data_IF_998664287369
#
_entry.id   IF_998664287369
#
_cell.length_a   1.000
_cell.length_b   1.000
_cell.length_c   1.000
_cell.angle_alpha   90.00
_cell.angle_beta   90.00
_cell.angle_gamma   90.00
#
_symmetry.space_group_name_H-M   'P 1'
#
loop_
_entity.id
_entity.type
_entity.pdbx_description
1 polymer ?
#
# COMPACT_ATOMS: atom_id res chain seq x y z
N UNK A 1 -29.75 -47.11 -18.39
CA UNK A 1 -29.13 -45.57 -18.78
C UNK A 1 -30.15 -44.68 -19.31
N UNK A 2 -30.51 -43.83 -18.21
CA UNK A 2 -31.75 -42.74 -19.26
C UNK A 2 -31.40 -42.26 -19.99
N UNK A 3 -32.29 -42.25 -20.60
CA UNK A 3 -32.94 -41.66 -22.55
C UNK A 3 -32.18 -40.46 -22.31
N UNK A 4 -32.22 -39.03 -21.67
CA UNK A 4 -31.53 -37.93 -21.33
C UNK A 4 -30.20 -38.06 -21.55
N UNK A 5 -29.40 -39.22 -21.01
CA UNK A 5 -27.83 -39.02 -21.51
C UNK A 5 -27.74 -39.70 -22.79
N UNK A 6 -28.33 -40.99 -22.79
CA UNK A 6 -28.21 -41.02 -24.42
C UNK A 6 -28.14 -39.61 -25.49
N UNK A 7 -29.20 -38.69 -25.41
CA UNK A 7 -29.59 -37.79 -25.79
C UNK A 7 -28.40 -36.67 -25.66
N UNK A 8 -27.69 -36.47 -24.39
CA UNK A 8 -26.62 -35.82 -24.04
C UNK A 8 -25.72 -35.79 -24.71
N UNK A 9 -25.12 -37.76 -24.84
CA UNK A 9 -23.98 -37.76 -25.64
C UNK A 9 -24.13 -37.31 -26.48
N UNK A 10 -25.12 -37.49 -27.92
CA UNK A 10 -25.47 -37.22 -28.95
C UNK A 10 -24.96 -35.54 -29.67
N UNK A 11 -25.48 -35.01 -28.91
CA UNK A 11 -25.34 -33.38 -29.01
C UNK A 11 -24.48 -32.80 -28.20
N UNK A 12 -23.31 -33.31 -27.64
CA UNK A 12 -22.21 -32.76 -26.50
C UNK A 12 -21.91 -31.58 -26.85
N UNK A 13 -21.44 -31.17 -28.14
CA UNK A 13 -20.98 -30.08 -28.50
C UNK A 13 -21.90 -29.05 -28.38
N UNK A 14 -23.28 -28.92 -29.29
CA UNK A 14 -24.01 -28.16 -28.96
C UNK A 14 -24.52 -27.61 -27.80
N UNK A 15 -25.10 -28.91 -26.56
CA UNK A 15 -25.41 -28.68 -25.25
C UNK A 15 -24.11 -27.67 -24.81
N UNK A 16 -22.57 -28.25 -24.32
CA UNK A 16 -21.74 -27.32 -23.67
C UNK A 16 -21.89 -25.95 -24.58
N UNK A 17 -22.10 -25.76 -25.32
CA UNK A 17 -22.48 -24.64 -25.97
C UNK A 17 -23.14 -23.26 -25.20
N UNK A 18 -24.63 -23.95 -25.81
CA UNK A 18 -25.76 -23.84 -24.51
C UNK A 18 -25.59 -24.05 -22.87
N UNK A 19 -24.79 -24.49 -22.51
CA UNK A 19 -24.54 -24.10 -21.46
C UNK A 19 -23.03 -22.99 -20.63
N UNK A 20 -22.69 -22.93 -21.68
CA UNK A 20 -21.43 -22.10 -21.42
C UNK A 20 -22.42 -20.56 -21.61
N UNK A 21 -23.13 -20.22 -22.79
CA UNK A 21 -24.09 -18.92 -23.10
C UNK A 21 -24.74 -18.96 -21.79
N UNK A 22 -25.66 -19.90 -20.97
CA UNK A 22 -26.29 -19.85 -19.99
C UNK A 22 -25.15 -18.94 -18.79
N UNK A 23 -24.30 -19.54 -18.75
CA UNK A 23 -23.02 -19.46 -16.85
C UNK A 23 -22.72 -17.96 -17.88
N UNK A 24 -22.06 -17.28 -19.46
CA UNK A 24 -22.02 -16.23 -19.47
C UNK A 24 -23.38 -15.20 -18.93
N UNK A 25 -24.15 -15.58 -19.65
CA UNK A 25 -25.65 -14.63 -19.16
C UNK A 25 -25.47 -14.26 -17.49
N UNK A 26 -25.50 -15.26 -16.84
CA UNK A 26 -25.82 -15.68 -15.39
C UNK A 26 -24.69 -14.68 -15.05
N UNK A 27 -23.49 -14.82 -15.47
CA UNK A 27 -22.12 -14.18 -15.39
C UNK A 27 -22.58 -12.63 -15.28
N UNK A 28 -23.06 -11.87 -16.35
CA UNK A 28 -23.49 -10.47 -17.06
C UNK A 28 -24.68 -10.05 -15.55
N UNK A 29 -25.46 -10.92 -15.07
CA UNK A 29 -26.53 -10.46 -14.14
C UNK A 29 -25.97 -10.09 -12.76
N UNK A 30 -24.61 -10.83 -12.54
CA UNK A 30 -23.66 -10.42 -11.39
C UNK A 30 -24.35 -10.87 -10.09
N UNK A 31 -24.79 -12.07 -10.01
CA UNK A 31 -25.48 -12.49 -8.86
C UNK A 31 -24.21 -12.11 -7.59
N UNK A 32 -25.06 -12.42 -6.37
CA UNK A 32 -24.04 -12.00 -5.21
C UNK A 32 -24.53 -12.44 -3.94
N UNK A 33 -23.84 -13.39 -3.46
CA UNK A 33 -24.53 -14.12 -2.53
C UNK A 33 -23.70 -13.21 -1.19
N UNK A 34 -24.75 -12.95 0.07
CA UNK A 34 -23.59 -12.73 1.46
C UNK A 34 -23.01 -13.71 2.15
N UNK A 35 -21.39 -13.35 2.12
CA UNK A 35 -20.78 -14.18 2.55
C UNK A 35 -20.27 -13.32 3.78
N UNK A 36 -19.88 -13.92 4.54
CA UNK A 36 -18.89 -13.50 5.80
C UNK A 36 -17.45 -13.60 6.17
N UNK A 37 -16.43 -12.42 5.57
CA UNK A 37 -15.35 -11.85 5.53
C UNK A 37 -14.80 -10.67 6.19
N UNK A 38 -13.22 -11.32 6.18
CA UNK A 38 -12.96 -9.69 6.87
C UNK A 38 -13.16 -8.20 6.07
N UNK A 39 -13.43 -7.16 6.08
CA UNK A 39 -13.45 -6.22 5.52
C UNK A 39 -12.48 -5.37 5.94
N UNK A 40 -11.59 -5.27 5.64
CA UNK A 40 -10.39 -3.52 5.25
C UNK A 40 -10.77 -2.59 5.39
N UNK A 41 -10.80 -1.67 6.31
CA UNK A 41 -10.69 -0.18 6.17
C UNK A 41 -9.93 0.39 6.76
N UNK A 42 -8.91 1.60 5.65
CA UNK A 42 -8.16 2.33 5.88
C UNK A 42 -7.77 3.67 6.24
N UNK A 43 -7.33 4.42 7.23
CA UNK A 43 -6.86 6.09 7.14
C UNK A 43 -5.89 5.71 6.91
N UNK A 44 -5.17 6.18 5.77
CA UNK A 44 -4.02 6.53 5.25
C UNK A 44 -3.45 7.88 5.48
N UNK A 45 -2.70 8.40 6.76
CA UNK A 45 -2.76 9.69 6.64
C UNK A 45 -1.25 9.86 6.58
N UNK A 46 -0.92 11.01 5.89
CA UNK A 46 -0.14 11.44 5.18
C UNK A 46 0.54 12.96 5.75
N UNK A 47 1.67 12.81 6.80
CA UNK A 47 2.36 13.72 7.32
C UNK A 47 2.52 15.16 5.83
N UNK A 48 2.33 16.35 5.64
CA UNK A 48 2.40 17.26 5.25
C UNK A 48 3.15 18.50 6.21
N UNK A 49 3.93 18.18 7.12
CA UNK A 49 4.45 19.16 7.29
C UNK A 49 6.25 19.64 6.53
N UNK A 50 6.74 20.62 7.03
CA UNK A 50 7.55 20.99 6.52
C UNK A 50 8.62 19.96 6.11
N UNK A 51 9.21 19.52 6.74
CA UNK A 51 10.39 18.44 7.19
C UNK A 51 10.22 17.35 5.87
N UNK A 52 8.85 17.33 5.52
CA UNK A 52 8.53 16.23 4.17
C UNK A 52 8.66 16.97 2.82
N UNK A 53 9.53 18.38 2.92
CA UNK A 53 9.88 18.39 2.03
C UNK A 53 11.87 18.58 1.76
N UNK A 54 12.18 17.69 2.67
CA UNK A 54 13.48 17.43 2.45
C UNK A 54 13.45 16.43 1.29
N UNK A 55 14.74 16.57 0.83
CA UNK A 55 14.83 16.10 -0.30
C UNK A 55 16.16 14.89 -0.15
N UNK A 56 15.91 13.59 0.67
CA UNK A 56 16.63 12.60 0.76
C UNK A 56 16.14 11.50 0.38
N UNK A 57 15.38 11.25 -0.24
CA UNK A 57 14.45 9.82 -0.57
C UNK A 57 15.18 9.93 -2.38
N UNK A 58 15.45 8.27 -2.40
CA UNK A 58 15.23 8.26 -3.92
C UNK A 58 14.39 7.58 -4.56
N UNK A 59 13.89 7.56 -5.72
CA UNK A 59 12.91 7.35 -6.30
C UNK A 59 13.25 6.88 -8.00
N UNK A 60 13.14 5.81 -8.43
CA UNK A 60 13.91 5.32 -9.71
C UNK A 60 15.27 6.13 -10.42
N UNK A 61 15.77 5.64 -8.88
CA UNK A 61 17.35 6.62 -9.30
C UNK A 61 17.66 7.88 -8.93
N UNK A 62 16.44 8.47 -9.35
CA UNK A 62 16.31 10.27 -8.81
C UNK A 62 16.42 10.64 -6.94
N UNK A 63 16.80 11.80 -6.83
CA UNK A 63 16.59 12.22 -5.70
C UNK A 63 15.53 13.28 -5.86
N UNK A 64 14.47 12.62 -4.94
CA UNK A 64 13.18 12.97 -4.70
C UNK A 64 12.81 13.47 -2.93
N UNK A 65 11.73 14.73 -2.67
CA UNK A 65 11.53 15.10 -1.89
C UNK A 65 10.57 13.51 -0.63
N UNK A 66 10.45 13.92 0.37
CA UNK A 66 10.03 12.82 1.61
C UNK A 66 8.65 12.75 1.13
N UNK A 67 7.44 13.96 0.81
CA UNK A 67 6.28 14.19 0.47
C UNK A 67 5.97 13.24 -1.16
N UNK A 68 7.20 13.44 -2.22
CA UNK A 68 6.74 12.70 -3.29
C UNK A 68 6.88 11.46 -3.46
N UNK A 69 8.24 10.95 -2.72
CA UNK A 69 8.14 9.38 -2.14
C UNK A 69 7.08 8.70 -1.58
N UNK A 70 7.18 9.10 -0.43
CA UNK A 70 5.42 8.86 0.33
C UNK A 70 3.96 9.02 -0.52
N UNK A 71 3.93 9.43 -1.47
CA UNK A 71 3.00 9.82 -2.54
C UNK A 71 2.84 8.48 -3.38
N UNK A 72 3.93 8.62 -3.88
CA UNK A 72 4.52 6.96 -4.29
C UNK A 72 4.23 5.56 -3.69
N UNK A 73 4.59 5.79 -2.53
CA UNK A 73 4.41 4.80 -2.24
C UNK A 73 2.66 4.68 -1.53
N UNK A 74 1.92 5.64 -1.17
CA UNK A 74 0.98 5.62 -1.10
C UNK A 74 0.30 4.92 -2.28
N UNK A 75 0.08 5.33 -3.41
CA UNK A 75 -0.23 5.04 -4.94
C UNK A 75 -0.14 3.87 -4.76
N UNK A 76 1.55 3.19 -4.19
CA UNK A 76 1.49 1.37 -5.19
C UNK A 76 1.06 0.62 -3.97
N UNK A 77 0.25 1.33 -2.67
CA UNK A 77 -0.29 0.44 -1.20
C UNK A 77 -1.62 0.53 -2.22
N UNK A 78 -2.02 1.84 -2.29
CA UNK A 78 -3.72 1.16 -2.76
C UNK A 78 -3.51 0.59 -4.16
N UNK A 79 -3.04 0.77 -4.78
CA UNK A 79 -3.27 -0.22 -6.03
C UNK A 79 -2.97 -1.22 -5.64
N UNK A 80 -2.19 -2.30 -4.85
CA UNK A 80 -2.35 -3.53 -4.39
C UNK A 80 -3.13 -3.95 -3.45
N UNK A 81 -4.25 -2.94 -2.92
CA UNK A 81 -5.17 -3.26 -2.06
C UNK A 81 -6.35 -4.21 -2.86
N UNK A 82 -6.95 -5.37 -1.97
CA UNK A 82 -8.09 -5.83 -2.94
C UNK A 82 -8.99 -5.50 -2.87
N UNK A 83 -9.73 -5.48 -4.14
CA UNK A 83 -11.53 -5.33 -4.30
C UNK A 83 -12.03 -5.04 -2.86
N UNK A 84 -13.22 -4.36 -2.75
CA UNK A 84 -13.88 -4.32 -0.92
C UNK A 84 -13.11 -3.40 -0.26
N UNK A 85 -11.93 -3.49 -0.14
CA UNK A 85 -11.19 -2.32 0.76
C UNK A 85 -11.54 -1.47 0.74
N UNK A 86 -11.91 -0.46 1.74
CA UNK A 86 -12.28 0.90 1.89
C UNK A 86 -10.73 1.83 2.27
N UNK A 87 -10.59 2.79 1.95
CA UNK A 87 -9.92 3.84 2.30
C UNK A 87 -10.31 4.50 2.33
N UNK A 88 -9.82 5.73 3.20
CA UNK A 88 -10.08 7.43 3.82
C UNK A 88 -8.39 7.84 4.05
N UNK A 89 -8.05 9.01 3.27
CA UNK A 89 -7.00 9.78 2.96
C UNK A 89 -7.36 11.23 4.28
N UNK A 90 -6.13 11.05 5.08
CA UNK A 90 -5.63 12.29 6.13
C UNK A 90 -4.36 12.75 6.05
N UNK A 91 -4.52 14.04 6.27
CA UNK A 91 -3.85 14.78 6.40
C UNK A 91 -3.36 15.27 7.62
N UNK A 92 -1.85 15.07 8.18
CA UNK A 92 -1.13 15.82 8.76
C UNK A 92 -0.28 17.21 9.02
N UNK A 93 -0.66 17.81 10.48
CA UNK A 93 0.04 19.04 10.53
C UNK A 93 -0.25 19.63 11.41
N UNK A 94 1.09 20.14 12.28
CA UNK A 94 1.00 20.81 13.54
C UNK A 94 0.66 19.57 14.20
N UNK A 95 -0.21 19.76 15.64
CA UNK A 95 -0.58 18.70 15.96
C UNK A 95 -1.84 17.86 15.87
N UNK A 96 -2.76 18.24 14.72
CA UNK A 96 -4.23 17.79 14.15
C UNK A 96 -3.99 16.41 13.17
N UNK A 97 -4.78 15.74 12.89
CA UNK A 97 -5.26 15.06 12.00
C UNK A 97 -6.38 15.57 11.10
N UNK A 98 -6.57 15.72 9.92
CA UNK A 98 -7.83 16.21 9.45
C UNK A 98 -7.95 14.69 8.25
N UNK A 99 -9.56 13.96 8.31
CA UNK A 99 -10.01 13.44 7.01
C UNK A 99 -10.43 13.95 5.90
N UNK A 100 -9.96 13.49 5.04
CA UNK A 100 -10.12 14.32 3.36
C UNK A 100 -11.71 14.00 2.67
N UNK A 101 -11.89 12.75 3.59
CA UNK A 101 -13.37 12.41 3.56
C UNK A 101 -13.52 10.97 3.93
N UNK A 102 -14.46 10.81 4.03
CA UNK A 102 -14.66 9.42 4.66
C UNK A 102 -14.46 8.35 3.51
N UNK A 103 -14.64 7.08 4.88
CA UNK A 103 -13.94 5.50 3.53
C UNK A 103 -14.47 5.02 2.21
N UNK A 104 -14.17 5.41 1.39
CA UNK A 104 -14.41 4.67 -0.11
C UNK A 104 -13.95 3.46 -0.57
N UNK A 105 -14.70 2.71 -1.00
CA UNK A 105 -14.02 1.55 -1.22
C UNK A 105 -13.48 1.57 -3.09
N UNK A 106 -11.90 0.94 -2.70
CA UNK A 106 -10.71 1.31 -3.75
C UNK A 106 -11.37 1.10 -5.08
N UNK A 107 -11.99 -0.13 -5.83
CA UNK A 107 -11.79 -0.67 -7.13
C UNK A 107 -12.73 0.64 -7.77
N UNK A 108 -14.14 0.57 -6.86
CA UNK A 108 -15.23 1.26 -7.68
C UNK A 108 -14.21 3.24 -7.57
N UNK A 109 -13.71 3.38 -6.70
CA UNK A 109 -13.41 4.92 -6.86
C UNK A 109 -11.89 5.20 -7.05
N UNK A 110 -10.88 4.39 -7.72
CA UNK A 110 -9.35 4.27 -7.59
C UNK A 110 -9.18 5.49 -8.07
N UNK A 111 -9.74 5.56 -9.56
CA UNK A 111 -8.93 7.14 -9.81
C UNK A 111 -9.19 8.47 -8.87
N UNK A 112 -10.19 8.56 -8.66
CA UNK A 112 -10.31 9.65 -7.55
C UNK A 112 -9.55 9.19 -5.81
N UNK A 113 -8.91 7.97 -6.02
CA UNK A 113 -8.03 7.97 -5.09
C UNK A 113 -6.94 8.31 -5.09
N UNK A 114 -6.20 7.96 -6.26
CA UNK A 114 -5.15 8.22 -6.99
C UNK A 114 -4.88 9.88 -6.90
N UNK A 115 -6.17 10.11 -7.45
CA UNK A 115 -5.97 12.00 -7.78
C UNK A 115 -5.89 12.49 -6.56
N UNK A 116 -6.11 12.26 -5.76
CA UNK A 116 -6.46 12.61 -4.06
C UNK A 116 -4.90 12.62 -3.95
N UNK A 117 -4.39 11.39 -3.95
CA UNK A 117 -2.39 11.33 -3.27
C UNK A 117 -1.87 11.90 -4.56
N UNK A 118 -1.74 11.99 -5.61
CA UNK A 118 -1.27 12.75 -6.42
C UNK A 118 -1.01 14.53 -6.22
N UNK A 119 -1.95 14.91 -5.68
CA UNK A 119 -2.40 16.14 -5.08
C UNK A 119 -2.19 16.43 -3.89
N UNK A 120 -1.24 15.85 -2.93
CA UNK A 120 -0.94 16.09 -1.83
C UNK A 120 0.18 16.91 -1.62
N UNK A 121 0.20 17.79 -1.25
CA UNK A 121 0.78 19.33 -1.00
C UNK A 121 1.41 19.70 0.49
N UNK A 122 2.38 19.93 0.52
CA UNK A 122 2.86 21.15 1.54
C UNK A 122 1.97 22.16 2.10
N UNK A 123 1.68 22.89 0.82
CA UNK A 123 0.47 24.25 1.31
C UNK A 123 -0.49 23.78 1.45
N UNK A 124 -1.06 22.53 1.49
CA UNK A 124 -1.96 22.48 2.66
C UNK A 124 -2.13 22.18 3.79
N UNK A 125 -0.83 22.18 4.32
CA UNK A 125 -0.38 22.14 5.93
C UNK A 125 -1.17 23.80 6.43
N UNK A 126 -2.14 23.57 7.37
CA UNK A 126 -2.47 24.63 8.50
C UNK A 126 -1.57 25.11 9.23
N UNK A 127 -0.12 24.21 9.49
CA UNK A 127 0.88 24.17 10.85
C UNK A 127 2.18 24.22 9.90
N UNK A 128 3.27 24.86 10.27
CA UNK A 128 4.49 24.44 9.32
C UNK A 128 5.40 23.19 10.35
N UNK A 129 5.00 23.03 11.67
CA UNK A 129 6.30 22.37 12.48
C UNK A 129 4.87 20.53 12.50
N UNK A 130 5.47 19.65 13.59
CA UNK A 130 5.01 18.41 13.70
C UNK A 130 4.60 18.22 15.31
N UNK A 131 3.98 17.68 15.60
CA UNK A 131 3.58 17.23 17.26
C UNK A 131 2.90 15.81 16.56
N UNK A 132 3.55 15.03 16.82
CA UNK A 132 3.55 13.62 16.10
C UNK A 132 2.23 12.89 18.03
N UNK A 133 3.12 13.42 18.61
CA UNK A 133 2.74 12.58 19.98
C UNK A 133 1.17 13.22 20.37
N UNK A 134 1.22 14.88 20.29
CA UNK A 134 -0.59 14.83 20.58
C UNK A 134 -1.38 14.69 19.46
N UNK A 135 -1.13 14.61 18.05
CA UNK A 135 -1.74 14.12 16.97
C UNK A 135 -2.58 12.96 17.15
N UNK A 136 -1.93 12.11 17.87
CA UNK A 136 -2.49 10.44 18.31
C UNK A 136 -4.03 10.85 18.97
N UNK A 137 -3.55 11.43 19.96
CA UNK A 137 -5.13 11.71 20.65
C UNK A 137 -6.47 12.27 19.30
N UNK A 138 -6.06 13.25 18.57
CA UNK A 138 -6.80 13.81 17.47
C UNK A 138 -7.08 12.68 16.53
N UNK A 139 -6.10 11.94 15.87
CA UNK A 139 -6.49 10.69 15.04
C UNK A 139 -7.53 9.65 15.70
N UNK A 140 -6.97 9.26 16.88
CA UNK A 140 -8.10 8.71 17.50
C UNK A 140 -9.89 9.25 17.77
N UNK A 141 -9.85 10.26 17.99
CA UNK A 141 -10.88 10.87 17.74
C UNK A 141 -11.40 11.22 15.83
N UNK A 142 -10.41 11.53 15.30
CA UNK A 142 -11.11 11.29 13.61
C UNK A 142 -11.41 9.68 13.22
N UNK A 143 -10.86 8.76 13.54
CA UNK A 143 -11.32 7.38 13.52
C UNK A 143 -12.23 7.58 14.08
N UNK A 144 -12.95 7.63 15.55
CA UNK A 144 -13.50 7.69 15.86
C UNK A 144 -15.12 8.38 15.53
N UNK A 145 -14.92 9.03 15.02
CA UNK A 145 -15.97 10.09 14.04
C UNK A 145 -16.31 9.34 12.92
N UNK A 146 -15.52 8.20 12.19
CA UNK A 146 -15.71 7.82 11.11
C UNK A 146 -17.40 6.91 10.99
N UNK A 147 -17.80 6.98 9.39
CA UNK A 147 -18.87 6.13 9.22
C UNK A 147 -18.74 4.53 9.69
N UNK A 148 -17.66 4.03 9.50
CA UNK A 148 -17.04 2.72 9.83
C UNK A 148 -15.79 2.71 10.87
N UNK A 149 -15.45 1.62 11.44
CA UNK A 149 -13.62 1.49 12.13
C UNK A 149 -12.96 1.09 10.82
N UNK A 150 -11.72 2.16 11.43
CA UNK A 150 -10.37 2.03 10.46
C UNK A 150 -9.78 1.62 10.73
N UNK A 151 -8.39 1.08 10.50
CA UNK A 151 -7.04 0.99 10.48
C UNK A 151 -6.13 2.13 9.87
N UNK A 152 -5.45 2.03 10.92
CA UNK A 152 -4.38 3.88 10.85
C UNK A 152 -3.35 3.42 10.18
N UNK A 153 -2.49 3.49 8.62
CA UNK A 153 -1.55 3.75 8.41
C UNK A 153 -0.95 4.86 8.49
N UNK A 154 -0.02 5.87 8.92
CA UNK A 154 0.75 6.66 9.48
C UNK A 154 2.06 7.17 8.64
N UNK A 155 2.24 7.78 7.50
CA UNK A 155 3.12 7.90 7.22
C UNK A 155 3.77 9.23 7.41
N UNK A 156 5.24 9.66 8.31
CA UNK A 156 5.57 10.51 9.05
C UNK A 156 7.05 10.14 8.78
N UNK A 157 8.10 11.50 9.07
CA UNK A 157 9.49 11.10 9.30
C UNK A 157 9.49 11.15 10.98
N UNK A 158 8.43 11.38 11.57
CA UNK A 158 9.17 11.28 12.90
C UNK A 158 9.48 12.14 13.90
N UNK A 159 9.73 13.05 13.11
CA UNK A 159 10.53 14.60 13.53
C UNK A 159 9.65 15.14 14.30
N UNK A 160 9.93 15.88 15.59
CA UNK A 160 8.90 16.76 16.48
C UNK A 160 9.47 17.87 16.38
N UNK A 161 8.62 18.90 15.96
CA UNK A 161 8.67 20.42 16.04
C UNK A 161 7.78 21.17 16.66
N UNK A 162 8.25 21.84 17.64
CA UNK A 162 9.36 21.41 18.52
C UNK A 162 10.37 20.19 19.23
N UNK A 163 11.29 20.26 19.45
CA UNK A 163 12.04 19.01 19.47
C UNK A 163 11.35 18.34 21.56
N UNK A 164 10.91 17.28 21.46
CA UNK A 164 11.03 16.84 22.64
C UNK A 164 11.96 16.95 23.67
N UNK A 165 11.48 17.48 25.11
CA UNK A 165 11.80 17.38 26.19
C UNK A 165 10.94 17.41 27.23
N UNK A 166 11.33 17.37 28.71
CA UNK A 166 10.86 16.62 29.81
C UNK A 166 9.69 17.34 30.12
N UNK A 167 9.53 18.45 29.54
CA UNK A 167 8.39 19.65 30.21
C UNK A 167 7.24 19.83 29.01
N UNK A 168 7.59 19.33 27.69
CA UNK A 168 6.50 19.15 26.43
C UNK A 168 6.26 18.36 26.02
N UNK A 169 6.73 17.09 26.50
CA UNK A 169 6.24 15.70 26.40
C UNK A 169 5.06 15.45 26.65
N UNK A 170 3.87 15.13 25.90
CA UNK A 170 2.86 14.88 26.50
C UNK A 170 2.74 13.52 26.80
N UNK A 171 1.86 12.80 27.60
CA UNK A 171 1.77 11.59 28.30
C UNK A 171 0.79 10.79 27.77
N UNK A 172 1.31 9.58 27.20
CA UNK A 172 0.10 8.78 26.43
C UNK A 172 -0.67 7.37 27.68
N UNK A 173 -0.09 7.91 29.01
CA UNK A 173 -0.96 6.62 29.96
C UNK A 173 -2.00 6.65 29.67
N UNK A 174 -3.24 7.59 29.16
CA UNK A 174 -3.92 8.02 28.72
C UNK A 174 -4.64 7.50 27.48
N UNK A 175 -3.71 7.15 26.19
CA UNK A 175 -4.08 7.01 24.81
C UNK A 175 -4.71 5.73 24.68
N UNK A 176 -5.38 5.58 24.54
CA UNK A 176 -6.02 4.07 23.89
C UNK A 176 -6.49 3.88 22.44
N UNK A 177 -6.16 2.72 22.02
CA UNK A 177 -6.66 2.55 20.47
C UNK A 177 -5.52 2.51 19.67
N UNK A 178 -4.14 1.98 19.83
CA UNK A 178 -3.35 2.39 18.86
C UNK A 178 -2.63 1.21 18.62
N UNK A 179 -3.11 0.47 18.89
CA UNK A 179 -2.62 -1.21 18.93
C UNK A 179 -2.79 -2.33 17.47
N UNK A 180 -3.61 -1.49 16.86
CA UNK A 180 -3.95 -1.78 14.85
C UNK A 180 -3.35 -0.70 14.19
N UNK A 181 -2.49 -0.22 14.56
CA UNK A 181 -1.85 1.21 13.75
C UNK A 181 -0.74 0.71 13.18
N UNK A 182 -0.22 1.23 12.17
CA UNK A 182 1.14 1.28 11.68
C UNK A 182 1.55 2.51 11.33
N UNK A 183 3.04 2.87 12.09
CA UNK A 183 3.67 3.85 11.36
C UNK A 183 5.13 3.49 10.83
N UNK A 184 5.10 4.37 9.48
CA UNK A 184 5.57 3.87 8.33
C UNK A 184 6.94 5.36 8.34
N UNK A 185 8.10 5.15 8.89
CA UNK A 185 9.19 6.34 8.43
C UNK A 185 9.59 6.37 7.17
N UNK A 186 9.28 7.59 7.21
CA UNK A 186 9.80 8.04 5.65
C UNK A 186 10.76 8.89 5.75
N UNK A 187 11.92 8.91 5.36
CA UNK A 187 13.13 9.78 5.00
C UNK A 187 14.71 9.12 5.14
N UNK A 188 15.59 9.58 5.76
CA UNK A 188 16.75 9.00 6.28
C UNK A 188 17.46 9.47 7.52
N UNK A 189 17.94 8.68 8.02
CA UNK A 189 18.81 8.83 9.21
C UNK A 189 20.24 10.03 9.18
N UNK A 190 20.79 10.17 8.01
CA UNK A 190 21.42 10.95 7.73
C UNK A 190 21.44 12.44 8.07
N UNK A 191 20.00 12.39 7.33
CA UNK A 191 19.28 13.68 7.59
C UNK A 191 19.71 15.22 7.01
N UNK A 192 18.98 15.54 6.37
CA UNK A 192 19.52 17.47 5.31
C UNK A 192 18.29 18.25 5.65
N UNK A 193 19.00 19.38 5.08
CA UNK A 193 18.31 20.68 5.08
C UNK A 193 16.67 20.73 4.88
N UNK A 194 16.39 21.38 6.04
CA UNK A 194 14.63 21.12 5.38
C UNK A 194 14.84 22.62 4.36
N UNK A 195 14.05 22.57 3.12
CA UNK A 195 14.31 23.84 2.15
C UNK A 195 12.79 24.83 2.35
N UNK A 196 13.56 26.20 2.32
CA UNK A 196 12.09 26.94 1.89
C UNK A 196 11.31 26.67 0.88
N UNK A 197 10.44 26.91 0.68
CA UNK A 197 9.66 26.36 -0.82
C UNK A 197 8.73 27.42 -1.09
N UNK A 198 9.29 28.25 -2.32
CA UNK A 198 7.88 29.43 -2.60
C UNK A 198 6.84 28.89 -3.34
N UNK A 199 5.65 29.38 -3.82
CA UNK A 199 4.16 28.91 -4.28
C UNK A 199 4.83 28.24 -5.54
N UNK A 200 5.59 28.22 -6.80
CA UNK A 200 5.80 27.55 -7.32
C UNK A 200 6.91 26.33 -7.36
N UNK A 201 6.90 26.21 -5.92
CA UNK A 201 8.10 24.72 -5.24
C UNK A 201 9.54 24.90 -6.05
N UNK A 202 9.77 26.43 -6.01
CA UNK A 202 11.34 26.72 -6.04
C UNK A 202 12.39 27.08 -4.60
N UNK A 203 12.88 26.63 -4.36
CA UNK A 203 14.23 26.50 -3.24
C UNK A 203 14.58 27.95 -2.81
N UNK A 204 13.44 28.73 -2.13
CA UNK A 204 14.16 30.51 -1.77
C UNK A 204 15.12 30.36 -0.73
N UNK A 205 15.58 28.97 0.30
CA UNK A 205 16.31 28.94 1.07
C UNK A 205 16.38 27.56 2.17
N UNK A 206 17.01 28.16 2.96
CA UNK A 206 16.74 27.02 4.21
C UNK A 206 16.13 27.19 5.37
N UNK A 207 15.34 26.47 6.04
CA UNK A 207 15.28 26.45 7.78
C UNK A 207 16.24 26.95 8.50
N UNK A 208 16.35 28.18 9.20
CA UNK A 208 17.08 28.46 10.19
C UNK A 208 16.51 28.36 11.71
N UNK A 209 17.21 28.16 12.68
CA UNK A 209 16.92 28.70 13.79
C UNK A 209 16.32 30.05 14.56
N UNK A 210 16.50 31.07 13.46
CA UNK A 210 16.26 32.08 13.75
C UNK A 210 14.90 32.32 12.63
N UNK A 211 14.81 31.49 11.79
CA UNK A 211 13.63 31.62 10.97
C UNK A 211 12.04 31.16 11.84
N UNK A 212 12.89 30.09 12.61
CA UNK A 212 11.72 29.38 13.56
C UNK A 212 11.14 29.99 14.69
N UNK A 213 11.89 30.93 15.03
CA UNK A 213 11.54 31.63 16.14
C UNK A 213 10.44 33.06 15.74
N UNK A 214 10.59 33.34 14.55
CA UNK A 214 10.26 34.27 13.90
C UNK A 214 8.99 34.18 13.34
N UNK A 215 8.61 32.88 12.86
CA UNK A 215 6.98 32.33 12.77
C UNK A 215 5.85 32.45 13.17
N UNK A 216 4.43 32.95 13.48
CA UNK A 216 4.03 33.38 14.19
C UNK A 216 2.47 31.63 14.49
N UNK A 217 2.77 31.26 15.23
CA UNK A 217 1.63 30.14 15.25
C UNK A 217 3.09 28.68 14.96
N UNK A 218 4.63 28.87 14.71
CA UNK A 218 5.24 27.99 15.23
C UNK A 218 5.49 27.91 16.81
N UNK A 219 5.29 27.33 18.06
CA UNK A 219 5.53 27.27 19.08
C UNK A 219 6.26 28.38 19.41
N UNK A 220 6.19 29.85 19.46
CA UNK A 220 6.37 30.95 20.15
C UNK A 220 6.67 30.50 21.41
N UNK A 221 7.52 29.65 22.01
CA UNK A 221 7.78 29.67 22.88
C UNK A 221 6.97 29.41 24.30
N UNK A 222 5.52 28.43 24.17
CA UNK A 222 4.09 28.78 25.11
C UNK A 222 4.67 29.70 26.32
N UNK A 223 4.00 30.65 26.50
CA UNK A 223 3.97 31.30 27.69
C UNK A 223 4.26 30.70 28.89
N UNK A 224 3.94 29.87 28.87
CA UNK A 224 4.12 28.21 29.65
C UNK A 224 5.86 28.49 30.28
N UNK A 225 6.69 29.12 29.07
CA UNK A 225 7.95 28.62 29.03
C UNK A 225 9.13 29.37 28.67
N UNK A 226 8.29 30.52 29.21
CA UNK A 226 9.52 31.80 29.39
C UNK A 226 10.23 31.99 30.20
N UNK A 227 11.76 31.56 30.21
CA UNK A 227 12.31 32.18 31.58
C UNK A 227 13.40 30.56 32.53
N UNK A 228 13.00 29.13 31.47
CA UNK A 228 14.43 28.17 32.00
C UNK A 228 14.41 27.74 30.40
N UNK A 229 15.39 28.90 30.22
CA UNK A 229 16.43 27.99 29.44
C UNK A 229 17.36 27.02 29.37
N UNK A 230 17.44 25.45 29.39
CA UNK A 230 18.48 24.95 29.69
C UNK A 230 19.51 24.99 28.19
N UNK A 231 20.29 26.08 28.10
CA UNK A 231 21.23 25.72 26.98
C UNK A 231 22.15 24.76 26.92
N UNK A 232 21.99 23.42 27.85
CA UNK A 232 22.73 22.72 27.95
C UNK A 232 22.42 21.47 26.95
N UNK A 233 21.13 21.85 25.97
CA UNK A 233 20.68 20.78 25.20
C UNK A 233 20.59 20.76 24.05
N UNK A 234 21.48 21.88 23.60
CA UNK A 234 21.60 22.54 22.27
C UNK A 234 23.04 21.44 21.60
N UNK A 235 23.06 20.58 20.77
CA UNK A 235 23.97 19.23 20.20
C UNK A 235 24.45 20.71 19.31
N UNK A 236 24.96 21.58 19.06
CA UNK A 236 25.60 22.43 18.24
C UNK A 236 24.85 23.46 17.32
N UNK A 237 25.11 24.84 16.80
CA UNK A 237 24.77 25.74 16.12
C UNK A 237 23.83 25.24 15.05
N UNK A 238 24.28 23.77 14.75
CA UNK A 238 24.45 23.24 13.32
C UNK A 238 23.01 21.96 13.08
N UNK A 239 22.84 21.95 14.31
CA UNK A 239 21.52 20.27 14.29
C UNK A 239 20.36 20.92 14.22
N UNK A 240 20.04 22.13 13.98
CA UNK A 240 18.64 22.68 14.61
C UNK A 240 17.70 22.82 12.78
N UNK A 241 18.49 22.75 11.55
CA UNK A 241 18.17 23.06 10.57
C UNK A 241 18.19 21.65 9.71
N UNK A 242 18.76 20.65 10.13
CA UNK A 242 18.80 19.29 9.40
C UNK A 242 17.84 18.39 9.95
N UNK A 243 16.58 18.05 9.64
CA UNK A 243 15.64 17.48 9.21
C UNK A 243 15.89 15.26 9.23
N UNK A 244 15.72 14.78 10.07
CA UNK A 244 16.16 13.66 9.86
C UNK A 244 15.26 12.88 10.39
N UNK A 245 15.12 11.41 9.62
CA UNK A 245 13.87 10.01 10.37
C UNK A 245 14.51 9.88 11.96
N UNK A 246 13.36 9.64 12.56
CA UNK A 246 13.38 9.75 14.21
C UNK A 246 12.98 8.00 14.08
N UNK A 247 13.78 7.39 13.67
CA UNK A 247 13.58 5.66 13.70
C UNK A 247 13.46 5.08 15.30
N UNK A 248 14.17 5.89 16.19
CA UNK A 248 14.67 5.47 17.58
C UNK A 248 12.85 5.76 18.31
N UNK A 249 13.16 7.36 17.97
CA UNK A 249 11.82 8.01 18.24
C UNK A 249 10.22 7.44 18.11
N UNK A 250 10.07 7.18 16.95
CA UNK A 250 8.66 6.19 16.26
C UNK A 250 8.74 4.72 16.95
N UNK A 251 9.49 4.25 17.08
CA UNK A 251 9.88 2.91 18.17
C UNK A 251 9.35 3.01 19.04
N UNK A 252 9.97 3.86 19.95
CA UNK A 252 9.48 3.91 21.60
C UNK A 252 8.06 4.48 21.36
N UNK A 253 7.48 5.37 20.49
CA UNK A 253 6.72 6.43 20.45
C UNK A 253 5.27 4.93 20.34
N UNK A 254 5.71 3.93 19.23
CA UNK A 254 4.99 2.67 19.00
C UNK A 254 4.37 1.40 19.72
N UNK A 255 5.75 1.32 20.73
CA UNK A 255 5.60 0.35 22.01
C UNK A 255 4.71 1.09 22.88
N UNK A 256 4.88 2.13 23.45
CA UNK A 256 3.84 2.81 24.15
C UNK A 256 2.22 2.93 24.20
N UNK A 257 1.83 2.93 22.65
CA UNK A 257 0.52 2.96 22.45
C UNK A 257 0.17 1.65 21.60
N UNK A 258 1.68 0.22 21.78
CA UNK A 258 0.82 -0.95 21.08
C UNK A 258 0.78 -0.87 19.90
N UNK A 259 0.92 0.08 19.07
CA UNK A 259 1.17 0.19 17.37
C UNK A 259 2.38 -0.51 16.83
N UNK A 260 2.44 -0.23 15.85
CA UNK A 260 3.63 -1.51 15.00
C UNK A 260 4.65 -0.46 13.68
N UNK A 261 5.50 -0.19 14.20
CA UNK A 261 6.65 0.81 13.56
C UNK A 261 7.69 -0.01 12.34
N UNK A 262 7.24 0.28 11.02
CA UNK A 262 8.00 -0.15 10.03
C UNK A 262 8.72 1.02 9.37
N UNK A 263 10.16 0.96 8.79
CA UNK A 263 10.65 1.65 8.13
C UNK A 263 9.94 1.76 6.56
N UNK A 264 9.61 2.86 6.06
CA UNK A 264 9.06 2.83 4.65
C UNK A 264 10.34 2.48 3.45
N UNK A 265 11.33 2.25 3.72
CA UNK A 265 12.00 1.38 2.95
C UNK A 265 11.82 0.66 1.43
N UNK A 266 10.50 0.23 1.85
CA UNK A 266 10.03 -0.54 0.79
C UNK A 266 8.25 -1.05 0.98
N UNK A 267 7.84 -0.58 -0.36
CA UNK A 267 6.36 -0.95 -0.09
C UNK A 267 5.69 -2.15 0.35
N UNK A 268 6.72 -2.92 -0.29
CA UNK A 268 6.59 -4.22 0.04
C UNK A 268 5.98 -4.66 1.20
N UNK A 269 6.94 -4.23 1.95
CA UNK A 269 7.22 -4.25 4.02
C UNK A 269 6.28 -3.99 4.66
N UNK A 270 5.56 -2.43 3.93
CA UNK A 270 4.52 -2.23 4.47
C UNK A 270 3.18 -2.68 4.06
N UNK A 271 3.30 -3.66 3.04
CA UNK A 271 1.79 -3.96 2.69
C UNK A 271 1.53 -5.50 3.29
N UNK A 272 2.75 -6.31 3.86
CA UNK A 272 2.97 -7.07 4.70
C UNK A 272 3.00 -6.61 5.99
N UNK A 273 2.97 -5.99 6.64
CA UNK A 273 2.11 -5.31 7.69
C UNK A 273 0.98 -5.03 7.70
N UNK A 274 0.32 -4.26 7.26
CA UNK A 274 -1.24 -4.18 6.81
C UNK A 274 -1.87 -5.33 6.74
N UNK A 275 -1.28 -6.51 5.76
CA UNK A 275 -1.66 -7.55 5.43
C UNK A 275 -2.04 -8.37 7.11
N UNK A 276 -1.32 -8.07 8.32
CA UNK A 276 -0.78 -8.39 9.33
C UNK A 276 -1.53 -7.63 10.32
N UNK A 277 -2.39 -6.65 10.16
CA UNK A 277 -3.14 -6.23 11.24
C UNK A 277 -4.96 -7.13 10.93
N UNK A 278 -5.13 -6.10 12.51
CA UNK A 278 -6.42 -7.64 12.58
C UNK A 278 -7.30 -6.53 11.87
N UNK A 279 -8.55 -7.18 11.32
CA UNK A 279 -9.62 -6.46 10.38
C UNK A 279 -10.60 -5.75 10.82
N UNK A 280 -10.64 -4.59 10.43
CA UNK A 280 -11.28 -3.55 11.06
C UNK A 280 -12.63 -4.09 11.78
N UNK A 281 -13.44 -4.67 10.86
CA UNK A 281 -14.72 -5.11 11.32
C UNK A 281 -14.93 -6.63 10.43
N UNK A 282 -15.42 -7.23 11.03
CA UNK A 282 -15.99 -8.85 10.01
C UNK A 282 -17.25 -7.80 9.88
N UNK A 283 -17.84 -8.20 8.56
CA UNK A 283 -18.58 -7.88 8.32
C UNK A 283 -19.49 -8.63 6.80
N UNK A 284 -20.77 -8.90 6.57
CA UNK A 284 -21.29 -9.97 5.44
C UNK A 284 -21.32 -8.74 4.26
N UNK A 285 -20.70 -9.17 3.56
CA UNK A 285 -20.33 -8.14 2.10
C UNK A 285 -20.61 -9.08 1.23
N UNK A 286 -21.13 -8.43 -0.36
CA UNK A 286 -21.65 -9.77 -1.24
C UNK A 286 -20.65 -10.34 -1.87
N UNK A 287 -20.56 -11.18 -1.92
CA UNK A 287 -19.62 -11.94 -2.97
C UNK A 287 -19.99 -12.32 -4.34
N UNK A 288 -19.37 -11.52 -5.20
CA UNK A 288 -19.34 -11.64 -6.48
C UNK A 288 -19.28 -13.41 -6.87
N UNK A 289 -20.41 -13.73 -7.65
CA UNK A 289 -20.19 -15.17 -8.24
C UNK A 289 -19.91 -14.82 -9.75
N UNK A 290 -19.97 -13.90 -9.90
CA UNK A 290 -19.59 -13.66 -11.85
C UNK A 290 -18.57 -14.51 -12.13
N UNK A 291 -17.31 -14.20 -11.56
CA UNK A 291 -16.17 -15.33 -11.67
C UNK A 291 -16.06 -16.35 -11.71
N UNK A 292 -17.02 -17.25 -11.13
CA UNK A 292 -17.30 -18.67 -10.90
C UNK A 292 -18.14 -19.01 -11.94
N UNK A 293 -19.39 -18.38 -12.70
CA UNK A 293 -19.94 -18.61 -13.56
C UNK A 293 -18.64 -18.25 -15.21
N UNK A 294 -17.76 -17.64 -14.79
CA UNK A 294 -17.04 -17.31 -16.03
C UNK A 294 -16.24 -18.44 -16.26
N UNK A 295 -15.55 -18.87 -15.27
CA UNK A 295 -14.85 -19.97 -14.99
C UNK A 295 -15.70 -21.02 -15.82
N UNK A 296 -16.56 -21.55 -15.35
CA UNK A 296 -17.63 -22.86 -15.51
C UNK A 296 -18.21 -22.47 -16.76
N UNK A 297 -18.36 -21.34 -17.03
CA UNK A 297 -18.54 -21.46 -18.90
C UNK A 297 -17.22 -21.39 -19.57
N UNK A 298 -15.97 -21.19 -19.03
CA UNK A 298 -14.64 -21.47 -19.52
C UNK A 298 -14.37 -23.11 -19.88
N UNK A 299 -14.69 -23.69 -18.77
CA UNK A 299 -14.76 -25.05 -18.87
C UNK A 299 -15.33 -26.24 -19.58
N UNK A 300 -16.64 -25.70 -20.25
CA UNK A 300 -17.43 -25.69 -20.97
C UNK A 300 -16.76 -25.76 -22.41
N UNK A 301 -16.25 -24.49 -22.77
CA UNK A 301 -15.88 -24.17 -24.24
C UNK A 301 -14.75 -25.67 -24.25
N UNK A 302 -13.76 -25.50 -23.24
CA UNK A 302 -12.62 -26.36 -22.92
C UNK A 302 -12.39 -27.85 -23.01
N UNK A 303 -14.44 -28.30 -22.80
CA UNK A 303 -14.96 -29.59 -22.51
C UNK A 303 -15.21 -29.74 -23.76
N UNK A 304 -15.46 -28.95 -25.20
CA UNK A 304 -15.69 -29.20 -26.08
C UNK A 304 -14.37 -30.10 -26.79
N UNK A 305 -13.47 -29.84 -26.61
CA UNK A 305 -12.06 -29.58 -27.06
C UNK A 305 -11.54 -30.78 -26.90
N UNK A 306 -12.01 -31.40 -25.40
CA UNK A 306 -11.26 -32.56 -24.99
C UNK A 306 -12.11 -33.93 -25.23
N UNK A 307 -13.22 -33.89 -25.74
CA UNK A 307 -13.59 -34.92 -27.13
C UNK A 307 -13.26 -35.32 -27.96
N UNK A 308 -12.82 -34.24 -28.76
CA UNK A 308 -11.88 -34.27 -30.06
C UNK A 308 -10.52 -34.65 -30.48
N UNK A 309 -10.58 -36.11 -29.61
CA UNK A 309 -9.39 -36.79 -30.13
C UNK A 309 -7.71 -35.88 -30.01
N UNK A 310 -7.55 -34.42 -29.25
CA UNK A 310 -6.22 -34.07 -29.01
C UNK A 310 -5.51 -34.89 -28.36
N UNK A 311 -5.86 -35.85 -27.37
CA UNK A 311 -4.86 -36.90 -26.55
C UNK A 311 -4.27 -37.94 -27.10
N UNK A 312 -5.51 -37.96 -28.41
CA UNK A 312 -5.35 -39.39 -29.41
C UNK A 312 -3.84 -38.89 -30.43
N UNK A 313 -4.17 -37.72 -31.20
CA UNK A 313 -3.28 -36.88 -31.97
C UNK A 313 -1.98 -36.86 -31.38
N UNK A 314 -2.22 -35.98 -30.17
CA UNK A 314 -0.86 -35.66 -29.15
C UNK A 314 -0.13 -37.04 -28.89
N UNK A 315 -0.16 -38.46 -28.60
CA UNK A 315 0.16 -40.01 -28.71
C UNK A 315 0.22 -40.26 -30.10
N UNK A 316 -0.52 -40.12 -31.09
CA UNK A 316 0.31 -40.53 -32.24
C UNK A 316 1.79 -39.35 -32.80
N UNK A 317 1.39 -38.21 -32.82
CA UNK A 317 2.59 -36.84 -32.67
C UNK A 317 4.05 -36.96 -32.48
N UNK A 318 3.86 -37.95 -30.98
CA UNK A 318 4.64 -37.99 -29.75
C UNK A 318 5.49 -39.37 -30.18
N UNK A 319 4.52 -40.35 -30.51
CA UNK A 319 4.83 -41.73 -31.43
C UNK A 319 5.72 -41.55 -32.44
N UNK A 320 5.48 -40.75 -33.34
CA UNK A 320 6.43 -40.11 -34.48
C UNK A 320 7.67 -39.36 -34.16
N UNK A 321 7.54 -38.32 -33.45
CA UNK A 321 8.51 -37.72 -33.10
C UNK A 321 9.59 -39.05 -32.41
N UNK A 322 9.55 -39.66 -31.40
CA UNK A 322 10.15 -40.78 -31.18
C UNK A 322 10.64 -41.39 -31.85
N UNK A 323 10.19 -41.99 -32.84
CA UNK A 323 10.22 -42.82 -34.16
C UNK A 323 11.83 -42.06 -34.83
N UNK A 324 11.43 -40.73 -34.74
CA UNK A 324 12.34 -40.25 -36.03
C UNK A 324 13.54 -39.47 -34.86
N UNK A 325 13.61 -39.02 -33.86
CA UNK A 325 14.64 -39.02 -32.96
C UNK A 325 15.34 -40.57 -32.96
N UNK A 326 14.59 -41.89 -32.61
CA UNK A 326 15.15 -43.00 -32.68
C UNK A 326 15.66 -43.16 -34.06
N UNK A 327 15.45 -42.93 -35.33
CA UNK A 327 16.00 -43.20 -36.54
C UNK A 327 17.17 -42.04 -36.77
N UNK A 328 17.63 -40.97 -36.50
CA UNK A 328 18.43 -40.13 -36.38
C UNK A 328 19.44 -40.46 -35.49
N UNK A 329 18.75 -41.29 -34.52
CA UNK A 329 20.15 -41.91 -33.33
C UNK A 329 20.78 -42.57 -33.95
N UNK A 330 19.97 -43.43 -34.37
CA UNK A 330 20.38 -44.66 -35.58
C UNK A 330 21.61 -44.84 -36.50
N UNK A 331 20.78 -43.72 -37.06
CA UNK A 331 21.83 -42.84 -38.97
C UNK A 331 22.95 -42.55 -38.12
N UNK A 332 23.31 -41.80 -36.98
CA UNK A 332 24.58 -41.33 -36.64
C UNK A 332 25.32 -42.53 -35.89
N UNK A 333 24.42 -43.33 -35.63
CA UNK A 333 25.33 -44.45 -34.98
C UNK A 333 26.11 -45.17 -36.11
N UNK A 334 25.27 -45.36 -37.06
CA UNK A 334 25.99 -45.96 -38.29
C UNK A 334 27.48 -45.28 -39.47
N UNK A 335 26.91 -44.35 -39.08
CA UNK A 335 27.94 -43.00 -39.82
C UNK A 335 29.51 -42.87 -38.63
N UNK A 336 28.68 -42.79 -37.83
CA UNK A 336 30.02 -43.38 -36.59
C UNK A 336 30.90 -44.53 -36.60
N UNK A 337 29.89 -45.38 -37.05
CA UNK A 337 30.40 -46.95 -37.27
C UNK A 337 31.34 -47.08 -38.53
N UNK A 338 30.95 -46.45 -39.62
CA UNK A 338 31.67 -46.16 -40.89
C UNK A 338 33.11 -45.52 -40.65
N UNK A 339 33.11 -44.61 -39.67
CA UNK A 339 34.14 -43.83 -39.48
C UNK A 339 35.27 -44.53 -39.15
N UNK A 340 35.21 -45.29 -38.41
CA UNK A 340 36.19 -46.10 -37.47
C UNK A 340 36.52 -47.18 -37.95
N UNK A 341 36.73 -47.63 -39.05
CA UNK A 341 37.27 -48.44 -40.00
C UNK A 341 38.38 -47.88 -40.74
N UNK A 342 38.57 -46.87 -40.80
CA UNK A 342 39.35 -46.25 -41.37
C UNK A 342 40.80 -45.54 -40.83
N UNK A 343 41.47 -46.48 -39.97
CA UNK A 343 42.77 -45.96 -39.47
C UNK A 343 43.72 -47.31 -39.11
#
# INVERSE_FOLDING_TARGET
MNIWLRRFIKHRDSALLALALVFLLAAILRPSIPFKHNIYTYLLVADISQSMNASDMTLRGKKVTRLEYMQNMMHEIVASLPCDTKVSIGLFAGNSVAAMYAPIEVCKNFAAIQDTIEHLDWRMAWSGNSRLRESLFVTAKVVRGMSEPAQVVYFTDGEEAPKLHAFNTKSLEEFQGGNDWIFVGIGTEEGVAIPKLSEDNQVIGYWSNESFAMQPGIAQISESTLGVRDDNVATGEHDRYISKLASEYMESLTQEIGAKYIKGDSTYHVLQAMKSQPPARRDIAPLPLSWIFATLAGLCVLGMYASRHPMRQIKQNLKIYRQEIKSRLFTKSEAVAHDNHFQ
#
